data_IF_213654254436
#
_entry.id   IF_213654254436
#
_cell.length_a   1.000
_cell.length_b   1.000
_cell.length_c   1.000
_cell.angle_alpha   90.00
_cell.angle_beta   90.00
_cell.angle_gamma   90.00
#
_symmetry.space_group_name_H-M   'P 1'
#
loop_
_entity.id
_entity.type
_entity.pdbx_description
1 polymer ?
#
# COMPACT_ATOMS: atom_id res chain seq x y z
N UNK A 1 -49.92 -34.45 30.34
CA UNK A 1 -48.69 -33.63 30.17
C UNK A 1 -48.69 -32.99 28.66
N UNK A 2 -48.70 -31.95 28.18
CA UNK A 2 -48.74 -31.39 27.35
C UNK A 2 -47.26 -31.01 26.33
N UNK A 3 -47.11 -31.80 25.21
CA UNK A 3 -45.61 -32.20 24.97
C UNK A 3 -45.38 -30.70 24.12
N UNK A 4 -46.55 -30.06 23.77
CA UNK A 4 -45.96 -28.98 22.89
C UNK A 4 -45.20 -27.77 24.25
N UNK A 5 -45.55 -27.95 25.30
CA UNK A 5 -45.00 -27.20 26.30
C UNK A 5 -43.44 -27.38 26.13
N UNK A 6 -43.09 -28.67 26.75
CA UNK A 6 -41.43 -29.42 26.47
C UNK A 6 -40.67 -29.13 25.17
N UNK A 7 -41.50 -29.25 24.39
CA UNK A 7 -40.66 -28.74 22.79
C UNK A 7 -40.24 -26.91 22.98
N UNK A 8 -41.25 -26.12 23.08
CA UNK A 8 -40.79 -24.61 23.11
C UNK A 8 -39.75 -24.37 24.06
N UNK A 9 -39.87 -25.08 25.32
CA UNK A 9 -38.78 -24.64 26.19
C UNK A 9 -37.73 -25.01 25.54
N UNK A 10 -37.17 -26.35 25.27
CA UNK A 10 -36.07 -26.74 24.73
C UNK A 10 -35.68 -25.98 23.43
N UNK A 11 -36.60 -25.89 22.52
CA UNK A 11 -36.41 -24.65 21.40
C UNK A 11 -35.86 -23.41 21.81
N UNK A 12 -36.01 -22.74 22.84
CA UNK A 12 -35.94 -21.26 23.32
C UNK A 12 -34.51 -21.65 24.70
N UNK A 13 -34.05 -22.83 24.67
CA UNK A 13 -32.73 -23.35 25.19
C UNK A 13 -31.55 -22.67 24.54
N UNK A 14 -32.11 -24.12 23.12
CA UNK A 14 -31.43 -23.87 22.37
C UNK A 14 -30.99 -22.58 21.27
N UNK A 15 -32.10 -21.65 21.08
CA UNK A 15 -32.10 -20.06 20.66
C UNK A 15 -31.30 -19.28 21.25
N UNK A 16 -31.23 -19.28 23.08
CA UNK A 16 -30.03 -18.73 23.68
C UNK A 16 -28.90 -18.85 23.24
N UNK A 17 -28.48 -20.33 23.54
CA UNK A 17 -27.06 -20.86 23.09
C UNK A 17 -26.49 -20.34 21.70
N UNK A 18 -27.34 -20.80 20.70
CA UNK A 18 -27.18 -20.35 19.08
C UNK A 18 -27.26 -19.09 18.94
N UNK A 19 -28.23 -18.02 19.56
CA UNK A 19 -27.39 -16.53 19.64
C UNK A 19 -26.36 -15.68 20.52
N UNK A 20 -25.81 -16.50 21.37
CA UNK A 20 -24.50 -16.09 22.06
C UNK A 20 -23.05 -16.80 21.51
N UNK A 21 -23.44 -17.51 20.91
CA UNK A 21 -22.53 -17.92 19.70
C UNK A 21 -22.38 -17.26 18.44
N UNK A 22 -23.85 -17.09 18.26
CA UNK A 22 -23.30 -16.21 16.65
C UNK A 22 -22.79 -14.88 17.10
N UNK A 23 -23.38 -14.48 18.15
CA UNK A 23 -23.54 -12.81 18.59
C UNK A 23 -21.59 -12.74 18.87
N UNK A 24 -21.23 -13.61 18.97
CA UNK A 24 -19.36 -14.10 19.40
C UNK A 24 -18.69 -14.04 18.25
N UNK A 25 -19.40 -14.94 17.20
CA UNK A 25 -18.83 -14.67 16.27
C UNK A 25 -18.87 -13.42 15.22
N UNK A 26 -20.07 -12.81 15.41
CA UNK A 26 -20.25 -11.59 14.69
C UNK A 26 -19.30 -10.54 15.37
N UNK A 27 -19.43 -10.38 16.78
CA UNK A 27 -17.84 -9.72 17.30
C UNK A 27 -16.84 -9.64 16.99
N UNK A 28 -16.25 -10.79 16.97
CA UNK A 28 -15.17 -11.00 16.24
C UNK A 28 -14.61 -10.72 14.94
N UNK A 29 -15.91 -10.94 14.45
CA UNK A 29 -15.81 -10.84 12.73
C UNK A 29 -15.79 -9.09 12.43
N UNK A 30 -16.49 -8.70 13.42
CA UNK A 30 -16.63 -7.22 13.11
C UNK A 30 -15.56 -6.66 13.62
N UNK A 31 -14.43 -7.04 14.90
CA UNK A 31 -13.33 -6.16 15.43
C UNK A 31 -12.40 -6.88 14.46
N UNK A 32 -12.07 -7.60 13.51
CA UNK A 32 -11.35 -8.54 12.45
C UNK A 32 -11.21 -7.13 11.58
N UNK A 33 -12.54 -6.98 11.06
CA UNK A 33 -13.22 -5.93 9.95
C UNK A 33 -12.57 -5.07 9.63
N UNK A 34 -13.03 -4.22 11.38
CA UNK A 34 -12.62 -2.85 11.67
C UNK A 34 -10.88 -2.71 11.64
N UNK A 35 -10.14 -3.57 12.03
CA UNK A 35 -8.81 -3.64 12.41
C UNK A 35 -8.12 -4.12 11.24
N UNK A 36 -9.11 -4.43 10.36
CA UNK A 36 -8.20 -4.32 9.11
C UNK A 36 -8.44 -3.22 8.29
N UNK A 37 -9.31 -2.69 7.97
CA UNK A 37 -10.09 -1.44 7.25
C UNK A 37 -8.76 -0.17 7.88
N UNK A 38 -8.96 -0.16 9.32
CA UNK A 38 -7.51 0.24 10.01
C UNK A 38 -6.31 0.44 9.70
N UNK A 39 -5.71 -0.70 9.32
CA UNK A 39 -4.42 -1.20 9.46
C UNK A 39 -4.17 -0.69 7.88
N UNK A 40 -5.04 -1.68 6.83
CA UNK A 40 -5.08 -1.04 5.84
C UNK A 40 -5.02 0.10 4.67
N UNK A 41 -6.09 1.29 5.58
CA UNK A 41 -5.80 2.66 5.29
C UNK A 41 -4.06 3.37 5.52
N UNK A 42 -3.81 2.87 6.42
CA UNK A 42 -2.64 3.61 7.16
C UNK A 42 -1.61 2.96 6.58
N UNK A 43 -1.55 1.76 6.17
CA UNK A 43 -0.82 1.00 4.77
C UNK A 43 -0.55 1.90 3.65
N UNK A 44 -1.44 1.56 3.02
CA UNK A 44 -2.03 2.34 1.85
C UNK A 44 -0.69 4.01 1.86
N UNK A 45 -1.69 4.38 2.78
CA UNK A 45 -0.86 6.01 2.98
C UNK A 45 0.58 5.67 2.91
N UNK A 46 1.24 5.26 3.82
CA UNK A 46 2.27 5.59 3.72
C UNK A 46 3.10 4.65 2.54
N UNK A 47 2.64 3.96 1.74
CA UNK A 47 3.19 3.35 0.36
C UNK A 47 3.03 4.72 -0.40
N UNK A 48 2.17 4.96 -0.63
CA UNK A 48 1.70 6.49 -1.37
C UNK A 48 2.70 7.67 -1.28
N UNK A 49 2.86 8.22 0.33
CA UNK A 49 3.47 8.66 1.11
C UNK A 49 5.53 8.44 0.10
N UNK A 50 5.86 7.00 0.07
CA UNK A 50 6.69 6.83 -0.09
C UNK A 50 7.03 7.05 -1.68
N UNK A 51 6.31 7.05 -2.45
CA UNK A 51 6.05 6.89 -4.30
C UNK A 51 6.63 8.16 -4.53
N UNK A 52 5.43 9.16 -3.70
CA UNK A 52 5.40 10.71 -3.59
C UNK A 52 6.79 10.86 -3.53
N UNK A 53 7.48 10.92 -2.44
CA UNK A 53 8.90 11.53 -1.89
C UNK A 53 9.97 10.91 -2.69
N UNK A 54 9.60 9.86 -3.58
CA UNK A 54 10.86 9.42 -4.41
C UNK A 54 9.91 9.70 -5.52
N UNK A 55 9.25 10.62 -6.13
CA UNK A 55 9.33 11.83 -7.56
C UNK A 55 8.65 10.34 -8.22
N UNK A 56 7.22 9.68 -7.62
CA UNK A 56 7.03 8.38 -8.49
C UNK A 56 7.60 7.16 -8.49
N UNK A 57 8.63 7.07 -8.04
CA UNK A 57 9.35 5.82 -7.85
C UNK A 57 9.31 5.13 -6.45
N UNK A 58 8.92 3.77 -6.47
CA UNK A 58 9.85 2.73 -5.36
C UNK A 58 10.94 2.35 -5.40
N UNK A 59 11.96 2.84 -4.88
CA UNK A 59 13.28 2.57 -4.88
C UNK A 59 13.84 1.22 -4.58
N UNK A 60 13.58 0.48 -5.17
CA UNK A 60 13.68 -1.15 -5.46
C UNK A 60 13.66 -1.79 -6.98
N UNK A 61 12.63 -1.05 -7.75
CA UNK A 61 12.81 -1.38 -9.39
C UNK A 61 13.91 -0.87 -10.34
N UNK A 62 14.98 -0.51 -10.09
CA UNK A 62 16.20 0.00 -10.49
C UNK A 62 17.00 -1.57 -10.95
N UNK A 63 16.13 -1.89 -11.70
CA UNK A 63 17.05 -3.11 -12.28
C UNK A 63 18.54 -2.57 -12.82
N UNK A 64 19.35 -2.80 -12.33
CA UNK A 64 20.91 -2.38 -12.93
C UNK A 64 21.16 -2.87 -13.64
N UNK A 65 21.23 -1.47 -14.54
CA UNK A 65 21.87 -1.00 -15.56
C UNK A 65 23.20 -0.34 -14.96
N UNK A 66 24.13 -0.69 -14.77
CA UNK A 66 25.22 -0.39 -14.65
C UNK A 66 26.21 0.12 -15.65
N UNK A 67 25.42 1.08 -16.55
CA UNK A 67 26.98 1.84 -17.50
C UNK A 67 27.53 2.60 -16.19
N UNK A 68 28.69 2.44 -15.73
CA UNK A 68 29.85 3.21 -15.43
C UNK A 68 30.22 4.49 -16.52
N UNK A 69 30.51 5.20 -16.30
CA UNK A 69 32.27 5.67 -15.97
C UNK A 69 32.43 6.54 -15.16
N UNK A 70 33.48 6.16 -14.31
CA UNK A 70 35.42 6.75 -13.83
C UNK A 70 34.95 7.76 -12.95
N UNK A 71 36.22 7.48 -12.11
CA UNK A 71 37.33 8.28 -11.23
C UNK A 71 36.62 9.24 -10.26
N UNK A 72 36.84 8.78 -8.82
CA UNK A 72 38.25 9.51 -8.41
C UNK A 72 37.28 9.07 -6.72
N UNK A 73 38.45 8.67 -5.57
CA UNK A 73 39.50 7.76 -5.86
C UNK A 73 40.52 7.79 -4.66
N UNK A 74 41.04 6.69 -4.20
CA UNK A 74 41.40 6.24 -2.85
C UNK A 74 40.24 5.92 -1.57
N UNK A 75 40.42 5.12 -1.20
CA UNK A 75 41.72 3.91 -0.38
C UNK A 75 41.25 2.45 -0.47
N UNK A 76 42.07 0.95 -0.53
CA UNK A 76 41.58 -0.02 -0.14
C UNK A 76 41.94 -0.11 1.60
N UNK A 77 41.46 -0.69 2.28
CA UNK A 77 41.78 -1.63 3.22
C UNK A 77 40.58 -2.75 3.32
N UNK A 78 40.67 -3.97 3.41
CA UNK A 78 40.06 -4.83 3.80
C UNK A 78 39.57 -4.89 5.14
N UNK A 79 38.75 -5.66 5.78
CA UNK A 79 38.44 -6.28 6.44
C UNK A 79 36.65 -6.65 6.76
N UNK A 80 36.41 -8.27 6.72
CA UNK A 80 35.17 -8.78 7.56
C UNK A 80 35.21 -8.39 8.50
N UNK A 81 33.81 -7.83 8.75
CA UNK A 81 32.64 -8.51 10.02
C UNK A 81 31.59 -8.42 9.59
N UNK A 82 30.32 -9.06 10.32
CA UNK A 82 28.96 -8.83 10.32
C UNK A 82 28.86 -7.36 11.49
N UNK A 83 27.78 -6.78 11.18
CA UNK A 83 27.01 -6.13 11.99
C UNK A 83 26.86 -4.90 11.22
N UNK A 84 25.26 -4.90 10.55
CA UNK A 84 24.72 -4.21 10.52
C UNK A 84 24.01 -4.07 11.62
N UNK A 85 24.40 -2.57 12.75
CA UNK A 85 23.49 -1.58 13.37
C UNK A 85 22.09 -1.25 13.39
N UNK A 86 21.46 -2.17 13.66
CA UNK A 86 20.41 -1.46 13.37
C UNK A 86 20.07 0.25 13.97
N UNK A 87 19.91 1.10 12.87
CA UNK A 87 19.64 2.25 12.82
C UNK A 87 17.84 1.91 13.47
N UNK A 88 16.85 2.56 14.02
CA UNK A 88 15.93 2.75 14.72
C UNK A 88 14.75 3.16 14.33
N UNK A 89 15.22 3.71 12.86
CA UNK A 89 13.60 4.52 12.03
C UNK A 89 12.94 3.97 10.83
N UNK A 90 14.23 2.96 9.82
CA UNK A 90 13.77 2.65 9.24
C UNK A 90 13.11 1.57 8.20
N UNK A 91 11.93 1.67 9.01
CA UNK A 91 10.74 0.73 8.00
C UNK A 91 10.46 0.96 6.75
N UNK A 92 11.78 0.09 6.26
CA UNK A 92 11.53 -0.06 4.82
C UNK A 92 10.50 -0.56 3.82
N UNK A 93 9.92 0.37 3.15
CA UNK A 93 8.61 -0.09 2.61
C UNK A 93 8.84 -1.15 2.30
N UNK A 94 9.69 -2.13 1.85
CA UNK A 94 10.12 -3.12 1.38
C UNK A 94 9.56 -4.24 2.22
N UNK A 95 10.31 -4.07 3.35
CA UNK A 95 10.01 -4.94 4.61
C UNK A 95 8.41 -4.93 4.85
N UNK A 96 7.68 -3.78 5.14
CA UNK A 96 6.36 -3.63 4.94
C UNK A 96 5.33 -4.29 4.26
N UNK A 97 5.58 -4.34 2.78
CA UNK A 97 5.47 -5.40 1.55
C UNK A 97 5.41 -7.01 1.98
N UNK A 98 6.69 -7.00 2.66
CA UNK A 98 7.17 -8.62 3.09
C UNK A 98 5.83 -8.69 4.32
N UNK A 99 5.84 -8.17 5.35
CA UNK A 99 4.44 -8.34 6.48
C UNK A 99 2.98 -8.21 5.80
N UNK A 100 3.21 -7.65 5.02
CA UNK A 100 1.60 -7.73 4.69
C UNK A 100 1.08 -9.15 3.50
N UNK A 101 2.25 -8.88 2.95
CA UNK A 101 1.99 -10.33 2.14
C UNK A 101 2.91 -11.94 2.64
N UNK A 102 3.22 -11.69 3.65
CA UNK A 102 3.86 -12.86 4.22
C UNK A 102 5.03 -14.05 3.66
N UNK A 103 5.77 -13.57 3.19
CA UNK A 103 6.57 -14.23 2.31
C UNK A 103 7.72 -14.32 2.74
N UNK A 104 8.61 -15.19 2.95
CA UNK A 104 9.98 -14.97 3.80
C UNK A 104 11.08 -14.89 3.16
N UNK A 105 11.11 -14.05 2.03
CA UNK A 105 12.90 -13.42 1.66
C UNK A 105 12.79 -12.33 0.60
N UNK A 106 13.80 -11.04 0.75
CA UNK A 106 13.36 -9.87 -0.25
C UNK A 106 13.11 -10.61 -1.42
N UNK A 107 14.24 -11.48 -2.29
CA UNK A 107 14.58 -11.53 -3.56
C UNK A 107 13.04 -12.27 -4.35
N UNK A 108 12.33 -13.27 -3.48
CA UNK A 108 11.04 -13.69 -3.26
C UNK A 108 10.11 -12.58 -3.71
N UNK A 109 9.72 -11.88 -3.04
CA UNK A 109 8.88 -10.87 -2.78
C UNK A 109 9.33 -9.75 -4.71
N UNK A 110 10.24 -9.50 -4.74
CA UNK A 110 10.74 -9.11 -6.03
C UNK A 110 9.85 -9.35 -7.04
N UNK A 111 9.67 -10.64 -7.40
CA UNK A 111 9.08 -11.26 -8.41
C UNK A 111 8.00 -11.64 -8.25
N UNK A 112 7.07 -11.65 -6.68
CA UNK A 112 5.87 -12.26 -7.16
C UNK A 112 4.83 -11.10 -6.63
N UNK A 113 5.23 -9.85 -5.69
CA UNK A 113 4.22 -9.03 -5.81
C UNK A 113 5.25 -7.46 -5.72
N UNK A 114 4.51 -7.51 -7.05
CA UNK A 114 4.94 -6.48 -8.05
C UNK A 114 3.91 -5.32 -7.51
N UNK A 115 3.80 -4.06 -6.59
CA UNK A 115 3.36 -3.39 -6.07
C UNK A 115 2.70 -2.80 -7.71
N UNK A 116 1.39 -2.45 -7.88
CA UNK A 116 0.67 -2.14 -9.25
C UNK A 116 0.44 -0.93 -8.81
N UNK A 117 1.37 -0.14 -9.33
CA UNK A 117 0.59 1.82 -9.00
C UNK A 117 1.44 2.43 -10.20
N UNK A 118 0.35 3.73 -10.74
CA UNK A 118 0.90 5.07 -11.81
C UNK A 118 0.72 5.69 -10.93
N UNK A 119 2.13 6.85 -11.21
CA UNK A 119 1.95 8.14 -10.53
C UNK A 119 1.91 9.34 -12.04
N UNK A 120 1.26 10.25 -11.95
CA UNK A 120 1.22 11.07 -12.85
C UNK A 120 1.76 12.73 -12.34
N UNK A 121 3.09 13.06 -12.96
CA UNK A 121 3.46 14.31 -12.73
C UNK A 121 2.79 15.51 -13.41
N UNK A 122 2.67 16.92 -12.55
CA UNK A 122 3.04 17.81 -13.21
C UNK A 122 3.61 18.99 -13.02
N UNK A 123 3.42 19.96 -13.94
CA UNK A 123 4.39 21.29 -14.50
C UNK A 123 3.36 22.07 -13.47
N UNK A 124 3.78 23.45 -12.77
CA UNK A 124 3.44 24.32 -12.09
C UNK A 124 1.92 25.36 -13.18
N UNK A 125 1.83 24.55 -14.24
CA UNK A 125 0.63 25.01 -15.24
C UNK A 125 -0.46 24.15 -15.47
N UNK A 126 0.17 23.20 -14.71
CA UNK A 126 -0.87 21.84 -14.54
C UNK A 126 -1.01 20.81 -15.86
N UNK A 127 0.53 21.15 -16.65
CA UNK A 127 0.52 20.09 -17.75
C UNK A 127 0.70 18.66 -17.42
N UNK A 128 0.55 18.06 -17.75
CA UNK A 128 1.15 16.56 -17.63
C UNK A 128 3.03 16.44 -18.24
N UNK A 129 3.42 16.33 -17.53
CA UNK A 129 5.88 16.33 -17.37
C UNK A 129 5.78 14.24 -17.75
N UNK A 130 5.20 13.83 -16.69
CA UNK A 130 5.75 12.79 -17.08
C UNK A 130 4.52 11.42 -16.58
N UNK A 131 4.50 10.25 -16.80
CA UNK A 131 3.23 9.80 -16.46
C UNK A 131 4.42 7.82 -16.47
N UNK A 132 4.62 7.60 -15.00
CA UNK A 132 5.51 6.38 -14.63
C UNK A 132 4.40 5.07 -13.91
N UNK A 133 4.08 4.60 -15.17
CA UNK A 133 3.94 3.15 -14.57
C UNK A 133 4.73 1.81 -14.28
N UNK A 134 4.42 1.89 -12.78
CA UNK A 134 4.76 0.46 -12.93
C UNK A 134 3.64 -1.11 -12.71
N UNK A 135 4.36 -1.93 -13.64
CA UNK A 135 3.67 -3.12 -13.64
C UNK A 135 2.23 -3.03 -13.65
N UNK A 136 1.59 -1.94 -14.31
CA UNK A 136 0.13 -1.53 -15.00
C UNK A 136 -0.01 -1.36 -16.56
N UNK A 137 0.43 -2.65 -16.74
CA UNK A 137 0.23 -2.94 -18.03
C UNK A 137 -1.00 -2.38 -18.96
N UNK A 138 -1.77 -2.55 -17.99
CA UNK A 138 -3.41 -2.09 -18.27
C UNK A 138 -4.31 -0.70 -18.52
N UNK A 139 -3.09 0.57 -17.67
CA UNK A 139 -3.46 1.36 -17.73
C UNK A 139 -2.54 2.35 -18.84
N UNK A 140 -3.29 2.57 -19.80
CA UNK A 140 -2.32 3.61 -20.84
C UNK A 140 -2.43 4.93 -20.35
N UNK A 141 -1.53 5.77 -21.25
CA UNK A 141 -1.14 6.77 -20.67
C UNK A 141 -2.39 7.89 -20.60
N UNK A 142 -3.02 8.09 -21.36
CA UNK A 142 -4.21 8.97 -21.52
C UNK A 142 -4.76 8.33 -20.21
N UNK A 143 -5.34 7.48 -19.95
CA UNK A 143 -6.11 6.66 -18.64
C UNK A 143 -5.58 7.58 -17.77
N UNK A 144 -3.98 7.24 -17.01
CA UNK A 144 -2.98 7.89 -16.00
C UNK A 144 -3.57 9.51 -15.95
N UNK A 145 -3.67 9.80 -16.92
CA UNK A 145 -3.70 11.16 -17.24
C UNK A 145 -5.11 11.85 -16.83
N UNK A 146 -6.52 11.07 -17.20
CA UNK A 146 -7.19 10.94 -17.03
C UNK A 146 -7.77 11.21 -15.70
N UNK A 147 -7.01 9.75 -14.68
CA UNK A 147 -6.84 9.64 -12.98
C UNK A 147 -6.47 10.57 -12.56
N UNK A 148 -5.68 11.04 -13.05
CA UNK A 148 -4.62 12.25 -12.23
C UNK A 148 -5.23 13.29 -12.30
N UNK A 149 -6.23 13.89 -13.03
CA UNK A 149 -6.81 15.03 -12.78
C UNK A 149 -8.51 14.46 -12.10
N UNK A 150 -8.65 13.87 -12.26
CA UNK A 150 -9.72 13.88 -11.29
C UNK A 150 -9.69 13.48 -10.11
N UNK A 151 -8.01 13.31 -9.31
CA UNK A 151 -7.60 13.19 -8.00
C UNK A 151 -7.22 14.52 -7.94
N UNK A 152 -6.66 15.67 -8.81
CA UNK A 152 -6.54 17.36 -8.45
C UNK A 152 -7.83 17.53 -8.25
N UNK A 153 -8.67 17.84 -8.73
CA UNK A 153 -10.10 18.17 -8.97
C UNK A 153 -11.16 17.78 -7.33
N UNK A 154 -10.26 17.03 -6.61
CA UNK A 154 -10.98 16.40 -5.14
C UNK A 154 -10.09 17.16 -4.28
N UNK A 155 -11.09 17.73 -3.32
CA UNK A 155 -10.25 18.64 -2.11
C UNK A 155 -9.48 17.88 -1.39
N UNK A 156 -9.47 16.71 -0.86
CA UNK A 156 -8.41 16.13 -0.22
C UNK A 156 -6.92 15.48 -1.07
N UNK A 157 -6.30 15.60 -0.54
CA UNK A 157 -4.82 15.20 -0.79
C UNK A 157 -4.75 13.63 -0.89
N UNK A 158 -5.52 13.27 -0.15
CA UNK A 158 -5.56 11.26 -0.06
C UNK A 158 -6.59 10.75 0.50
N UNK A 159 -7.32 9.62 -0.49
CA UNK A 159 -8.52 9.27 -0.63
C UNK A 159 -8.61 8.35 -1.26
N UNK A 160 -10.46 7.51 -1.75
CA UNK A 160 -10.19 6.60 -2.72
C UNK A 160 -10.75 7.27 -3.81
N UNK A 161 -11.01 6.66 -4.74
CA UNK A 161 -10.99 7.00 -6.47
C UNK A 161 -11.59 5.65 -6.95
N UNK A 162 -12.87 5.06 -7.01
CA UNK A 162 -13.15 3.73 -6.90
C UNK A 162 -12.64 2.47 -6.16
N UNK A 163 -11.69 1.39 -7.13
CA UNK A 163 -11.45 0.52 -6.24
C UNK A 163 -10.07 0.75 -5.54
N UNK A 164 -9.19 2.15 -6.34
CA UNK A 164 -7.90 2.46 -6.17
C UNK A 164 -7.95 3.42 -4.77
N UNK A 165 -6.86 3.75 -4.21
CA UNK A 165 -6.26 5.22 -3.63
C UNK A 165 -5.55 5.60 -4.26
N UNK A 166 -5.41 6.93 -4.11
CA UNK A 166 -4.81 8.23 -4.90
C UNK A 166 -4.46 8.53 -3.57
N UNK A 167 -3.28 9.84 -3.62
CA UNK A 167 -2.49 10.35 -2.96
C UNK A 167 -2.29 11.82 -4.03
N UNK A 168 -2.43 13.31 -4.24
CA UNK A 168 -2.36 14.60 -4.57
C UNK A 168 -1.15 14.41 -3.23
N UNK A 169 0.31 15.26 -4.14
CA UNK A 169 1.12 15.93 -3.75
C UNK A 169 1.72 17.48 -4.39
N UNK A 170 1.31 18.47 -3.89
CA UNK A 170 1.60 19.66 -4.24
C UNK A 170 2.62 20.06 -4.00
N UNK A 171 3.57 20.52 -4.54
CA UNK A 171 5.08 20.58 -4.15
C UNK A 171 5.31 22.93 -3.83
N UNK A 172 5.81 23.30 -3.45
CA UNK A 172 6.47 24.41 -3.22
C UNK A 172 6.39 25.47 -4.56
N UNK A 173 7.11 24.51 -5.60
CA UNK A 173 7.71 24.82 -6.75
C UNK A 173 6.74 25.25 -7.66
N UNK A 174 5.17 24.48 -6.94
CA UNK A 174 3.92 24.29 -7.70
C UNK A 174 3.44 23.75 -8.69
N UNK A 175 4.66 22.47 -8.83
CA UNK A 175 4.68 21.11 -9.56
C UNK A 175 3.55 20.14 -8.56
N UNK A 176 3.26 19.40 -9.14
CA UNK A 176 1.66 18.22 -8.23
C UNK A 176 2.21 16.89 -8.89
N UNK A 177 2.35 15.61 -8.12
CA UNK A 177 2.25 14.89 -8.53
C UNK A 177 1.06 13.94 -8.02
N UNK A 178 0.67 12.95 -8.37
CA UNK A 178 -0.47 12.17 -8.05
C UNK A 178 -0.08 10.73 -8.53
N UNK A 179 -0.34 10.04 -7.48
CA UNK A 179 -0.06 8.71 -7.27
C UNK A 179 -1.66 7.61 -7.01
N UNK A 180 -1.47 6.08 -7.85
CA UNK A 180 -2.71 5.46 -7.27
C UNK A 180 -2.17 4.06 -7.56
N UNK A 181 -2.71 3.82 -6.35
CA UNK A 181 -2.41 1.73 -6.08
C UNK A 181 -3.86 1.61 -5.73
#
# INVERSE_FOLDING_TARGET
MNEQGIRKLRNKFIQSALITLTLVMFLMGTLIYIANLTITRQSIHRILNFIVENDGELEGTKTETVKNPVSSGSSETAQEQGGHSLDSDDYSVVRFLYEIFGTETIEKVRDKYETRYFAVLYDPKGNVTAVKNNLVDSVTQEEAETYGRIALEKERSFGRSGTYYYQVERRDDGSCIVVYL
#
